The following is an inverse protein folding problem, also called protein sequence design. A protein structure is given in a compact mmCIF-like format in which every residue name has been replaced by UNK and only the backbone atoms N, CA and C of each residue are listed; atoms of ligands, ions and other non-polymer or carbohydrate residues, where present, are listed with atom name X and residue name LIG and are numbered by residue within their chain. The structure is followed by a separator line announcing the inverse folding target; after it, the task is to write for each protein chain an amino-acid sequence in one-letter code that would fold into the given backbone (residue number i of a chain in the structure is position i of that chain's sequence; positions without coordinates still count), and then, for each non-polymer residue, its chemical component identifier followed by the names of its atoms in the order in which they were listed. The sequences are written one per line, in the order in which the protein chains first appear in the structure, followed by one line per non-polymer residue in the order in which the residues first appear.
data_IF_773303126425
#
_entry.id   IF_773303126425
#
_cell.length_a   1.000
_cell.length_b   1.000
_cell.length_c   1.000
_cell.angle_alpha   90.00
_cell.angle_beta   90.00
_cell.angle_gamma   90.00
#
_symmetry.space_group_name_H-M   'P 1'
#
loop_
_entity.id
_entity.type
_entity.pdbx_description
1 polymer ?
#
# COMPACT_ATOMS: atom_id res chain seq x y z
N UNK A 1 -91.77 36.52 -15.87
CA UNK A 1 -90.62 37.02 -16.12
C UNK A 1 -90.23 36.65 -13.82
N UNK A 2 -89.01 36.40 -13.85
CA UNK A 2 -88.16 35.49 -14.88
C UNK A 2 -87.87 34.36 -13.72
N UNK A 3 -86.59 33.45 -14.19
CA UNK A 3 -86.13 32.82 -14.79
C UNK A 3 -85.69 31.24 -14.46
N UNK A 4 -85.41 30.47 -15.61
CA UNK A 4 -84.62 29.38 -15.19
C UNK A 4 -83.51 29.28 -14.96
N UNK A 5 -83.13 28.03 -13.90
CA UNK A 5 -82.04 27.92 -13.93
C UNK A 5 -81.62 26.34 -13.96
N UNK A 6 -80.88 26.00 -14.95
CA UNK A 6 -80.31 24.55 -15.61
C UNK A 6 -78.67 24.80 -15.44
N UNK A 7 -78.72 23.78 -14.16
CA UNK A 7 -77.44 22.83 -13.73
C UNK A 7 -77.30 22.62 -14.57
N UNK A 8 -75.83 22.11 -15.14
CA UNK A 8 -75.26 21.31 -16.25
C UNK A 8 -74.78 20.26 -15.05
N UNK A 9 -75.24 19.15 -15.39
CA UNK A 9 -74.51 17.71 -14.89
C UNK A 9 -73.43 17.45 -15.52
N UNK A 10 -72.43 18.05 -15.01
CA UNK A 10 -70.86 17.91 -15.02
C UNK A 10 -70.56 15.86 -15.79
N UNK A 11 -70.67 15.72 -16.87
CA UNK A 11 -69.99 13.90 -16.50
C UNK A 11 -68.90 14.21 -16.73
N UNK A 12 -67.92 13.47 -16.19
CA UNK A 12 -66.63 13.23 -16.78
C UNK A 12 -66.06 12.94 -17.73
N UNK A 13 -65.19 13.80 -18.43
CA UNK A 13 -64.90 13.32 -19.96
C UNK A 13 -64.65 11.93 -19.73
N UNK A 14 -65.00 11.10 -20.70
CA UNK A 14 -64.49 9.67 -21.06
C UNK A 14 -62.80 9.26 -21.51
N UNK A 15 -62.54 10.38 -21.74
CA UNK A 15 -60.78 10.24 -21.39
C UNK A 15 -60.35 10.42 -20.28
N UNK A 16 -60.62 11.13 -18.92
CA UNK A 16 -60.73 10.42 -17.66
C UNK A 16 -60.38 9.15 -16.98
N UNK A 17 -61.83 8.76 -17.61
CA UNK A 17 -61.87 6.79 -17.42
C UNK A 17 -61.07 6.26 -17.88
N UNK A 18 -60.90 6.24 -19.37
CA UNK A 18 -59.66 5.89 -20.11
C UNK A 18 -58.13 5.82 -19.45
N UNK A 19 -58.13 6.70 -18.84
CA UNK A 19 -56.41 7.26 -18.12
C UNK A 19 -56.17 6.58 -16.79
N UNK A 20 -57.67 6.92 -16.35
CA UNK A 20 -57.88 5.74 -15.19
C UNK A 20 -57.52 4.09 -15.42
N UNK A 21 -58.19 3.46 -16.48
CA UNK A 21 -57.62 2.49 -16.94
C UNK A 21 -56.51 1.82 -16.94
N UNK A 22 -56.05 3.10 -17.82
CA UNK A 22 -54.85 3.11 -18.53
C UNK A 22 -53.74 2.90 -17.10
N UNK A 23 -53.51 3.36 -16.33
CA UNK A 23 -52.98 3.88 -14.62
C UNK A 23 -53.37 2.33 -14.44
N UNK A 24 -54.07 1.57 -14.43
CA UNK A 24 -54.52 0.25 -13.96
C UNK A 24 -53.58 -0.72 -14.05
N UNK A 25 -53.93 -0.58 -15.39
CA UNK A 25 -53.32 -1.47 -16.53
C UNK A 25 -51.92 -1.30 -16.13
N UNK A 26 -51.05 0.10 -16.15
CA UNK A 26 -49.68 -0.10 -16.05
C UNK A 26 -49.15 -0.44 -14.44
N UNK A 27 -50.11 -0.04 -13.69
CA UNK A 27 -49.95 -1.06 -12.35
C UNK A 27 -49.96 -2.67 -11.76
N UNK A 28 -50.76 -2.66 -12.66
CA UNK A 28 -50.75 -4.52 -12.80
C UNK A 28 -49.58 -4.91 -13.69
N UNK A 29 -49.25 -4.15 -14.37
CA UNK A 29 -48.10 -4.77 -15.19
C UNK A 29 -46.47 -4.34 -14.36
N UNK A 30 -46.50 -3.96 -14.04
CA UNK A 30 -45.69 -3.29 -12.74
C UNK A 30 -45.48 -4.26 -11.39
N UNK A 31 -46.82 -5.22 -10.83
CA UNK A 31 -47.11 -5.46 -9.96
C UNK A 31 -46.64 -7.59 -10.67
N UNK A 32 -47.19 -7.72 -11.72
CA UNK A 32 -46.78 -9.14 -12.44
C UNK A 32 -45.24 -9.11 -12.98
N UNK A 33 -44.89 -8.07 -13.31
CA UNK A 33 -43.40 -8.00 -13.39
C UNK A 33 -42.44 -7.98 -12.12
N UNK A 34 -42.51 -7.48 -10.91
CA UNK A 34 -42.15 -7.48 -9.51
C UNK A 34 -42.58 -9.00 -9.20
N UNK A 35 -43.91 -9.55 -9.10
CA UNK A 35 -44.28 -11.07 -8.82
C UNK A 35 -43.56 -12.03 -9.70
N UNK A 36 -43.43 -11.80 -11.04
CA UNK A 36 -41.82 -12.44 -12.19
C UNK A 36 -40.72 -12.17 -11.60
N UNK A 37 -39.84 -11.11 -11.35
CA UNK A 37 -38.55 -11.34 -10.69
C UNK A 37 -38.44 -11.97 -9.20
N UNK A 38 -39.62 -11.58 -8.36
CA UNK A 38 -39.58 -12.26 -7.24
C UNK A 38 -39.46 -13.52 -7.52
N UNK A 39 -40.15 -14.42 -8.12
CA UNK A 39 -39.92 -15.89 -9.11
C UNK A 39 -38.93 -16.51 -9.47
N UNK A 40 -38.54 -15.48 -10.31
CA UNK A 40 -37.45 -15.84 -11.13
C UNK A 40 -35.81 -15.06 -10.71
N UNK A 41 -35.44 -14.97 -9.36
CA UNK A 41 -34.68 -14.25 -9.27
C UNK A 41 -33.43 -15.19 -8.60
N UNK A 42 -33.37 -16.40 -8.47
CA UNK A 42 -32.47 -17.89 -8.66
C UNK A 42 -31.19 -17.46 -8.93
N UNK A 43 -31.27 -17.22 -10.48
CA UNK A 43 -30.00 -16.78 -11.56
C UNK A 43 -29.39 -15.83 -11.00
N UNK A 44 -29.70 -14.66 -10.14
CA UNK A 44 -29.70 -13.54 -10.05
C UNK A 44 -29.08 -13.23 -8.29
N UNK A 45 -29.28 -14.58 -7.36
CA UNK A 45 -28.92 -14.92 -6.21
C UNK A 45 -27.49 -15.32 -5.77
N UNK A 46 -26.48 -14.67 -5.94
CA UNK A 46 -25.29 -15.11 -5.85
C UNK A 46 -25.64 -16.18 -4.62
N UNK A 47 -24.33 -17.51 -5.02
CA UNK A 47 -24.29 -18.25 -4.16
C UNK A 47 -24.34 -18.41 -3.13
N UNK A 48 -24.72 -19.10 -1.84
CA UNK A 48 -24.64 -18.99 -0.70
C UNK A 48 -22.83 -19.46 -0.34
N UNK A 49 -22.37 -18.47 0.37
CA UNK A 49 -20.76 -19.02 1.03
C UNK A 49 -20.77 -20.17 0.92
N UNK A 50 -19.90 -20.91 0.54
CA UNK A 50 -19.95 -22.46 0.87
C UNK A 50 -19.79 -22.15 2.33
N UNK A 51 -20.25 -23.48 3.49
CA UNK A 51 -19.71 -23.64 4.79
C UNK A 51 -18.63 -24.59 4.83
N UNK A 52 -17.71 -24.49 3.67
CA UNK A 52 -16.77 -25.41 3.83
C UNK A 52 -16.10 -25.99 5.09
N UNK A 53 -16.47 -27.47 4.94
CA UNK A 53 -15.56 -27.91 6.17
C UNK A 53 -14.49 -28.16 6.12
N UNK A 54 -13.65 -27.11 6.60
CA UNK A 54 -12.01 -26.69 6.78
C UNK A 54 -11.55 -27.12 8.04
N UNK A 55 -10.65 -27.95 7.56
CA UNK A 55 -9.64 -28.70 8.69
C UNK A 55 -9.01 -27.27 8.69
N UNK A 56 -9.36 -26.22 9.91
CA UNK A 56 -8.55 -24.60 10.46
C UNK A 56 -7.18 -24.91 10.73
N UNK A 57 -5.98 -25.31 9.92
CA UNK A 57 -4.90 -24.85 10.06
C UNK A 57 -4.81 -23.50 10.66
N UNK A 58 -4.15 -22.86 11.68
CA UNK A 58 -4.78 -21.38 11.54
C UNK A 58 -3.17 -21.31 12.00
N UNK A 59 -2.44 -20.53 10.94
CA UNK A 59 -1.22 -19.96 11.03
C UNK A 59 -1.30 -18.69 11.22
N UNK A 60 -0.99 -18.24 12.62
CA UNK A 60 -0.59 -16.99 13.00
C UNK A 60 1.19 -16.45 12.47
N UNK A 61 1.01 -15.07 12.62
CA UNK A 61 2.16 -13.83 12.32
C UNK A 61 3.37 -15.01 12.69
N UNK A 62 4.38 -15.44 12.86
CA UNK A 62 5.84 -16.35 13.03
C UNK A 62 6.93 -15.84 12.69
N UNK A 63 8.41 -15.79 13.07
CA UNK A 63 9.44 -15.39 12.58
C UNK A 63 9.88 -16.02 11.09
N UNK A 64 10.51 -15.52 10.65
CA UNK A 64 10.62 -15.65 8.90
C UNK A 64 11.96 -16.59 9.57
N UNK A 65 11.85 -17.74 8.71
CA UNK A 65 13.58 -18.56 8.59
C UNK A 65 14.35 -17.67 8.17
N UNK A 66 15.80 -17.56 9.21
CA UNK A 66 17.18 -17.15 8.92
C UNK A 66 17.93 -17.86 8.45
N UNK A 67 18.47 -18.19 7.10
CA UNK A 67 19.42 -18.90 6.79
C UNK A 67 21.00 -18.19 7.55
N UNK A 68 21.12 -18.65 8.38
CA UNK A 68 22.89 -18.32 9.00
C UNK A 68 23.80 -17.56 8.23
N UNK A 69 24.06 -16.36 7.86
CA UNK A 69 25.03 -15.45 7.45
C UNK A 69 25.73 -16.13 7.35
N UNK A 70 26.67 -16.93 5.80
CA UNK A 70 27.97 -17.37 5.77
C UNK A 70 29.05 -16.49 6.49
N UNK A 71 29.64 -17.12 7.00
CA UNK A 71 31.06 -16.02 7.98
C UNK A 71 31.67 -15.96 6.95
N UNK A 72 31.59 -14.39 6.94
CA UNK A 72 32.38 -13.00 6.12
C UNK A 72 34.20 -14.23 6.37
N UNK A 73 34.86 -14.44 5.09
CA UNK A 73 36.32 -14.82 4.95
C UNK A 73 37.02 -14.17 5.76
N UNK A 74 37.35 -14.90 7.25
CA UNK A 74 38.36 -13.26 7.65
C UNK A 74 39.31 -12.53 6.67
N UNK A 75 39.27 -11.93 6.97
CA UNK A 75 40.48 -10.43 6.40
C UNK A 75 42.22 -11.35 6.71
N UNK A 76 42.85 -12.02 5.46
CA UNK A 76 44.10 -12.07 5.80
C UNK A 76 45.09 -10.63 6.59
N UNK A 77 45.72 -11.05 7.33
CA UNK A 77 46.56 -10.11 7.85
C UNK A 77 47.63 -9.92 6.81
N UNK A 78 47.39 -8.48 6.50
CA UNK A 78 47.56 -7.83 5.36
C UNK A 78 49.54 -7.46 6.52
N UNK A 79 50.40 -7.61 5.90
CA UNK A 79 51.69 -6.60 7.01
C UNK A 79 51.91 -5.66 7.04
N UNK A 80 51.93 -5.31 7.85
CA UNK A 80 52.12 -3.71 8.96
C UNK A 80 53.38 -3.55 8.18
N UNK A 81 53.00 -2.16 8.01
CA UNK A 81 53.97 -1.19 6.80
C UNK A 81 54.91 -0.74 8.31
N UNK A 82 56.16 -0.24 7.86
CA UNK A 82 57.44 0.22 8.94
C UNK A 82 56.45 1.59 9.22
N UNK A 83 57.06 1.79 10.83
CA UNK A 83 56.67 3.16 11.47
C UNK A 83 57.56 3.97 11.01
N UNK A 84 57.15 5.64 11.16
CA UNK A 84 58.32 6.89 10.22
C UNK A 84 58.88 7.35 11.66
N UNK A 85 60.04 7.43 10.88
CA UNK A 85 61.59 7.75 12.24
C UNK A 85 60.79 9.26 12.31
N UNK A 86 61.66 9.83 14.11
CA UNK A 86 61.35 11.05 14.93
C UNK A 86 62.33 12.37 14.47
N UNK A 87 61.89 13.33 13.90
CA UNK A 87 62.96 14.32 14.22
C UNK A 87 63.33 14.84 15.33
N UNK A 88 64.50 15.44 14.84
CA UNK A 88 65.18 16.03 16.46
C UNK A 88 65.63 17.44 16.57
N UNK A 89 66.07 18.80 17.06
CA UNK A 89 65.55 19.90 16.42
C UNK A 89 66.04 20.78 16.66
N UNK A 90 66.63 22.26 15.73
CA UNK A 90 66.68 23.60 16.53
C UNK A 90 66.14 24.84 15.74
N UNK A 91 66.10 25.81 15.53
CA UNK A 91 66.19 26.80 16.80
C UNK A 91 65.18 28.08 16.40
N UNK A 92 65.06 28.69 17.39
CA UNK A 92 63.69 29.91 17.71
C UNK A 92 64.22 31.27 17.38
N UNK A 93 62.87 32.45 17.72
CA UNK A 93 63.04 33.55 18.08
C UNK A 93 61.79 34.58 17.23
N UNK A 94 61.33 35.51 17.70
CA UNK A 94 60.71 35.75 18.84
C UNK A 94 59.46 36.38 18.90
N UNK A 95 58.52 37.19 19.51
CA UNK A 95 57.21 37.66 19.95
C UNK A 95 57.06 38.72 19.35
N UNK A 96 55.03 39.34 19.13
CA UNK A 96 54.97 40.11 20.61
C UNK A 96 53.64 39.95 20.79
N UNK A 97 53.53 39.19 21.96
CA UNK A 97 52.84 40.70 22.71
C UNK A 97 50.95 40.58 23.41
N UNK A 98 50.79 40.50 24.95
CA UNK A 98 49.59 40.53 24.83
C UNK A 98 48.97 41.70 25.77
N UNK A 99 47.85 42.32 25.78
CA UNK A 99 47.34 43.55 27.26
C UNK A 99 46.26 42.70 27.96
N UNK A 100 46.97 42.90 29.13
CA UNK A 100 46.59 42.95 30.63
C UNK A 100 45.13 43.83 30.45
N UNK A 101 44.15 43.29 31.43
CA UNK A 101 42.54 44.18 31.58
C UNK A 101 42.95 45.44 33.12
N UNK A 102 41.60 46.54 32.53
CA UNK A 102 42.01 47.26 33.49
C UNK A 102 40.70 47.86 33.60
N UNK A 103 39.95 47.59 34.91
CA UNK A 103 38.80 48.37 35.28
C UNK A 103 38.85 49.97 36.01
N UNK A 104 38.15 50.61 35.55
CA UNK A 104 38.26 51.87 36.52
C UNK A 104 36.28 52.12 36.69
N UNK A 105 36.17 52.19 38.06
CA UNK A 105 34.73 53.08 38.24
C UNK A 105 34.97 54.28 38.55
N UNK A 106 34.13 55.13 38.39
CA UNK A 106 33.48 56.37 38.91
C UNK A 106 31.98 56.26 39.03
N UNK A 107 31.53 57.42 39.86
CA UNK A 107 30.11 57.16 40.45
C UNK A 107 29.20 58.57 39.88
N UNK A 108 28.21 58.92 39.84
CA UNK A 108 27.48 60.01 40.19
C UNK A 108 25.92 59.84 39.56
N UNK A 109 25.04 59.69 41.38
CA UNK A 109 23.33 59.65 41.11
C UNK A 109 22.67 60.09 39.94
N UNK A 110 21.23 60.02 40.52
CA UNK A 110 20.07 60.38 39.76
C UNK A 110 18.68 58.96 39.56
N UNK A 111 17.66 59.80 40.29
CA UNK A 111 16.55 58.88 40.34
C UNK A 111 15.60 59.14 39.84
N UNK A 112 14.04 58.55 40.47
CA UNK A 112 13.41 57.91 38.81
C UNK A 112 12.26 58.67 38.35
N UNK A 113 11.35 58.02 37.59
CA UNK A 113 11.07 57.02 36.96
C UNK A 113 10.38 56.69 35.78
N UNK A 114 9.69 55.80 34.90
CA UNK A 114 8.95 54.66 35.11
C UNK A 114 8.67 53.79 34.59
N UNK A 115 7.74 52.74 35.11
CA UNK A 115 6.84 51.97 34.62
C UNK A 115 7.11 51.18 32.84
N UNK A 116 7.10 50.05 32.90
CA UNK A 116 6.21 49.17 32.16
C UNK A 116 6.97 47.53 31.82
N UNK A 117 5.87 46.64 32.57
CA UNK A 117 5.94 45.08 32.09
C UNK A 117 7.05 44.15 32.13
N UNK A 118 6.55 43.73 33.40
CA UNK A 118 7.07 41.77 33.37
C UNK A 118 5.84 41.08 32.93
N UNK A 119 6.13 39.58 32.94
CA UNK A 119 7.55 39.10 32.35
C UNK A 119 7.11 37.63 31.27
N UNK A 120 7.89 36.91 31.17
CA UNK A 120 7.64 35.31 30.74
C UNK A 120 8.04 35.17 29.75
N UNK A 121 9.30 34.45 28.86
CA UNK A 121 9.65 33.30 29.38
C UNK A 121 10.08 32.48 28.73
N UNK A 122 11.12 32.91 27.44
CA UNK A 122 11.62 32.28 26.64
C UNK A 122 12.98 31.80 27.02
N UNK A 123 13.08 30.30 27.43
CA UNK A 123 14.38 29.48 26.84
C UNK A 123 14.50 28.73 25.72
N UNK A 124 15.24 30.06 25.16
CA UNK A 124 16.00 29.29 23.91
C UNK A 124 17.08 28.69 24.20
N UNK A 125 17.59 27.59 23.96
CA UNK A 125 19.07 26.47 23.93
C UNK A 125 19.37 25.99 22.54
N UNK A 126 20.26 26.14 22.31
CA UNK A 126 20.52 26.24 20.69
C UNK A 126 21.90 25.32 20.68
N UNK A 127 21.73 24.32 19.82
CA UNK A 127 22.99 23.31 19.07
C UNK A 127 23.87 22.86 20.04
N UNK A 128 24.00 21.64 20.15
CA UNK A 128 25.37 20.83 19.35
C UNK A 128 24.87 19.66 18.71
N UNK A 129 25.62 19.77 17.40
CA UNK A 129 25.63 18.41 16.60
C UNK A 129 26.63 17.36 17.48
N UNK A 130 26.31 15.98 17.20
CA UNK A 130 27.07 14.96 17.67
C UNK A 130 26.66 13.72 16.58
N UNK A 131 27.14 14.09 15.62
CA UNK A 131 26.93 12.85 14.66
C UNK A 131 28.17 11.45 14.79
N UNK A 132 27.25 10.74 15.64
CA UNK A 132 27.27 9.37 15.96
C UNK A 132 26.62 8.65 14.96
N UNK A 133 27.25 8.39 14.11
CA UNK A 133 27.20 7.25 12.83
C UNK A 133 27.34 6.02 13.68
N UNK A 134 26.60 5.30 14.51
CA UNK A 134 26.41 3.60 14.46
C UNK A 134 25.38 2.98 12.99
N UNK A 135 26.48 3.14 12.39
CA UNK A 135 25.88 1.73 11.30
C UNK A 135 26.02 0.45 12.41
N UNK A 136 24.63 0.27 12.31
CA UNK A 136 24.18 -0.84 13.10
C UNK A 136 24.31 -2.35 12.66
N UNK A 137 25.79 -2.82 12.62
CA UNK A 137 25.90 -4.25 11.78
C UNK A 137 24.58 -4.88 12.29
N UNK A 138 24.10 -5.56 11.43
CA UNK A 138 23.22 -6.80 11.86
C UNK A 138 23.54 -7.70 12.64
N UNK A 139 23.90 -7.76 13.76
CA UNK A 139 24.41 -9.20 14.53
C UNK A 139 23.37 -10.39 13.83
N UNK A 140 24.35 -11.14 13.03
CA UNK A 140 23.64 -12.47 12.35
C UNK A 140 23.39 -13.05 13.81
N UNK A 141 21.65 -13.05 13.44
CA UNK A 141 21.30 -14.35 14.72
C UNK A 141 21.50 -15.22 14.30
N UNK A 142 21.62 -17.00 15.41
CA UNK A 142 21.56 -17.90 15.61
C UNK A 142 20.27 -18.46 14.52
N UNK A 143 20.89 -19.54 13.67
CA UNK A 143 20.00 -20.07 12.19
C UNK A 143 18.29 -20.79 13.33
N UNK A 144 16.99 -19.71 13.03
CA UNK A 144 15.83 -20.12 13.78
C UNK A 144 14.74 -20.86 12.35
N UNK A 145 14.56 -22.08 13.33
CA UNK A 145 13.69 -22.87 12.26
C UNK A 145 12.32 -21.98 12.43
N UNK A 146 12.29 -21.49 11.50
CA UNK A 146 11.04 -19.63 10.93
C UNK A 146 9.99 -20.44 9.85
N UNK A 147 8.93 -19.68 9.78
CA UNK A 147 8.36 -19.65 8.25
C UNK A 147 8.54 -18.85 6.88
N UNK A 148 9.07 -20.17 6.26
CA UNK A 148 9.83 -19.42 4.61
C UNK A 148 9.08 -18.55 4.11
N UNK A 149 9.73 -17.37 3.78
CA UNK A 149 9.42 -16.30 3.31
C UNK A 149 10.35 -16.30 2.31
N UNK A 150 9.45 -15.32 1.14
CA UNK A 150 10.66 -15.03 -0.52
C UNK A 150 9.96 -13.94 -1.15
N UNK A 151 10.52 -12.64 -0.81
CA UNK A 151 9.75 -11.64 -1.26
C UNK A 151 9.02 -11.55 -2.31
N UNK A 152 7.87 -11.09 -3.02
CA UNK A 152 7.73 -11.21 -4.54
C UNK A 152 8.50 -9.85 -5.68
N UNK A 153 8.27 -10.51 -6.76
CA UNK A 153 9.48 -10.02 -7.78
C UNK A 153 8.90 -8.16 -7.31
N UNK A 154 10.16 -7.36 -7.09
CA UNK A 154 9.71 -5.84 -7.87
C UNK A 154 9.20 -5.95 -9.14
N UNK A 155 8.35 -5.22 -9.61
CA UNK A 155 7.79 -4.89 -11.06
C UNK A 155 6.67 -3.64 -10.83
N UNK A 156 6.23 -2.80 -12.27
CA UNK A 156 5.01 -1.80 -12.24
C UNK A 156 3.91 -3.40 -13.01
N UNK A 157 2.84 -3.10 -11.92
CA UNK A 157 1.70 -4.24 -12.18
C UNK A 157 0.49 -3.35 -12.79
N UNK A 158 0.33 -3.79 -14.20
CA UNK A 158 -1.09 -3.08 -14.68
C UNK A 158 -2.24 -4.28 -14.50
N UNK A 159 -3.57 -3.28 -14.45
CA UNK A 159 -4.53 -3.97 -14.14
C UNK A 159 -6.04 -3.40 -15.17
N UNK A 160 -7.17 -4.29 -15.57
CA UNK A 160 -7.89 -3.94 -15.99
C UNK A 160 -8.73 -3.90 -15.04
N UNK A 161 -9.56 -2.55 -14.17
CA UNK A 161 -10.28 -2.35 -12.79
C UNK A 161 -11.68 -2.02 -13.18
N UNK A 162 -12.36 -3.29 -12.67
CA UNK A 162 -13.71 -3.70 -13.07
C UNK A 162 -14.67 -2.30 -11.57
N UNK A 163 -15.64 -1.90 -11.83
CA UNK A 163 -16.46 -1.13 -10.58
C UNK A 163 -17.92 -1.87 -11.36
N UNK A 164 -18.48 -2.42 -10.26
CA UNK A 164 -19.59 -3.04 -10.54
C UNK A 164 -19.71 -4.60 -12.15
N UNK A 165 -18.86 -4.64 -12.15
CA UNK A 165 -18.39 -5.38 -13.46
C UNK A 165 -18.16 -4.47 -14.87
N UNK A 166 -18.09 -2.86 -14.42
CA UNK A 166 -17.99 -2.85 -15.75
C UNK A 166 -16.52 -1.97 -15.75
N UNK A 167 -15.70 -2.20 -16.90
CA UNK A 167 -14.17 -1.97 -17.00
C UNK A 167 -14.48 -0.38 -16.96
N UNK A 168 -12.73 0.18 -16.24
CA UNK A 168 -13.06 1.31 -16.53
C UNK A 168 -11.44 1.70 -16.75
N UNK A 169 -10.95 3.17 -16.61
CA UNK A 169 -9.33 2.99 -16.61
C UNK A 169 -8.56 1.94 -16.14
N UNK A 170 -6.98 2.11 -16.51
CA UNK A 170 -5.95 1.04 -15.65
C UNK A 170 -5.99 1.23 -14.21
N UNK A 171 -6.17 0.30 -13.76
CA UNK A 171 -5.62 0.34 -12.10
C UNK A 171 -4.11 -0.20 -12.28
N UNK A 172 -3.18 0.55 -11.50
CA UNK A 172 -1.43 0.47 -11.29
C UNK A 172 -0.96 0.02 -10.05
N UNK A 173 -0.26 -1.01 -9.26
CA UNK A 173 0.26 -1.20 -8.47
C UNK A 173 1.82 -1.13 -9.15
N UNK A 174 2.66 -0.14 -7.93
CA UNK A 174 4.13 -0.26 -8.18
C UNK A 174 4.54 -1.13 -6.98
N UNK A 175 5.22 -2.03 -7.47
CA UNK A 175 6.32 -2.76 -6.47
C UNK A 175 7.80 -2.31 -5.96
N UNK A 176 8.19 -2.17 -4.97
CA UNK A 176 9.51 -2.33 -4.71
C UNK A 176 10.16 -2.97 -3.30
N UNK A 177 10.98 -3.42 -4.00
CA UNK A 177 12.15 -4.27 -2.56
C UNK A 177 13.38 -4.52 -2.96
N UNK A 178 14.06 -4.12 -2.22
CA UNK A 178 16.01 -5.01 -1.87
C UNK A 178 16.05 -5.48 -1.08
N UNK A 179 15.02 -6.47 -0.48
CA UNK A 179 14.93 -7.11 1.07
C UNK A 179 15.04 -6.75 1.94
N UNK A 180 15.69 -5.57 2.13
CA UNK A 180 15.65 -4.88 3.56
C UNK A 180 14.49 -3.37 3.86
N UNK A 181 14.45 -3.13 2.62
CA UNK A 181 13.18 -1.67 2.58
C UNK A 181 11.78 -2.22 1.39
N UNK A 182 11.03 -1.58 1.46
CA UNK A 182 9.88 -1.41 0.36
C UNK A 182 9.28 -0.30 0.07
N UNK A 183 8.80 0.24 -1.10
CA UNK A 183 7.93 0.69 -1.17
C UNK A 183 6.37 0.11 -2.24
N UNK A 184 5.26 0.62 -1.73
CA UNK A 184 4.08 -0.10 -2.58
C UNK A 184 3.38 1.60 -2.86
N UNK A 185 2.85 1.57 -4.17
CA UNK A 185 1.77 2.37 -4.53
C UNK A 185 0.99 2.18 -5.32
N UNK A 186 0.15 2.14 -4.72
CA UNK A 186 -1.67 1.83 -5.74
C UNK A 186 -2.46 2.89 -5.95
N UNK A 187 -3.13 2.82 -7.41
CA UNK A 187 -3.83 3.63 -7.91
C UNK A 187 -4.79 2.63 -8.47
N UNK A 188 -6.46 2.94 -7.69
CA UNK A 188 -7.69 2.41 -8.48
C UNK A 188 -8.69 3.46 -8.98
N UNK A 189 -8.99 3.23 -10.25
CA UNK A 189 -9.87 4.45 -10.50
C UNK A 189 -11.14 3.89 -10.27
N UNK A 190 -11.96 4.75 -9.85
CA UNK A 190 -13.66 4.59 -9.39
C UNK A 190 -14.43 5.93 -9.74
N UNK A 191 -15.42 5.46 -10.93
CA UNK A 191 -16.35 6.31 -11.16
C UNK A 191 -17.21 7.27 -10.36
N UNK A 192 -17.06 8.27 -10.85
CA UNK A 192 -17.92 9.92 -10.27
C UNK A 192 -16.88 10.29 -8.98
N UNK A 193 -16.85 9.39 -8.76
CA UNK A 193 -15.81 9.48 -6.80
C UNK A 193 -14.19 9.92 -6.88
N UNK A 194 -13.47 9.44 -8.24
CA UNK A 194 -12.10 9.78 -8.70
C UNK A 194 -11.17 8.80 -7.82
N UNK A 195 -10.22 8.62 -8.46
CA UNK A 195 -9.12 7.67 -8.06
C UNK A 195 -8.69 6.87 -6.48
N UNK A 196 -9.13 6.02 -6.43
CA UNK A 196 -8.71 5.97 -4.90
C UNK A 196 -6.96 5.73 -5.08
N UNK A 197 -5.71 6.10 -4.32
CA UNK A 197 -4.90 5.98 -4.03
C UNK A 197 -4.40 5.66 -2.65
N UNK A 198 -3.46 4.60 -2.47
CA UNK A 198 -2.55 4.35 -1.39
C UNK A 198 -0.95 3.71 -1.39
N UNK A 199 -0.71 4.49 -0.45
CA UNK A 199 0.83 4.50 -0.50
C UNK A 199 1.48 3.52 1.08
N UNK A 200 2.40 2.35 0.91
CA UNK A 200 2.44 1.66 1.90
C UNK A 200 4.38 1.84 1.84
N UNK A 201 5.19 2.19 2.74
CA UNK A 201 6.62 1.99 2.88
C UNK A 201 6.72 1.67 4.28
N UNK A 202 8.06 0.91 4.40
CA UNK A 202 8.77 0.19 5.63
C UNK A 202 9.93 -0.66 5.05
N UNK A 203 9.92 -1.61 6.27
CA UNK A 203 11.09 -2.74 6.13
C UNK A 203 10.60 -4.15 6.21
N UNK A 204 11.77 -4.92 5.71
CA UNK A 204 11.72 -6.38 5.56
C UNK A 204 12.51 -6.95 7.09
N UNK A 205 11.40 -7.03 8.17
CA UNK A 205 12.16 -7.36 9.39
C UNK A 205 11.97 -8.96 9.86
N UNK A 206 12.14 -9.11 10.86
CA UNK A 206 12.19 -10.72 11.45
C UNK A 206 10.55 -11.01 11.41
N UNK A 207 9.50 -10.57 10.67
CA UNK A 207 8.50 -11.04 10.22
C UNK A 207 8.14 -11.43 8.95
N UNK A 208 8.93 -10.11 8.30
CA UNK A 208 8.60 -10.40 6.57
C UNK A 208 8.57 -8.77 6.40
N UNK A 209 7.46 -8.88 5.35
CA UNK A 209 6.86 -6.81 5.03
C UNK A 209 6.49 -6.36 6.49
N UNK A 210 6.70 -5.18 6.98
CA UNK A 210 6.44 -4.73 7.79
C UNK A 210 6.55 -2.85 7.80
N UNK A 211 5.23 -2.71 7.74
CA UNK A 211 5.55 -0.99 7.17
C UNK A 211 5.69 -0.07 8.15
N UNK A 212 6.08 0.84 7.93
CA UNK A 212 6.61 2.60 9.13
C UNK A 212 5.31 3.37 8.47
N UNK A 213 4.61 3.39 7.79
CA UNK A 213 3.86 4.57 6.81
C UNK A 213 3.24 4.04 5.90
N UNK A 214 1.28 4.10 6.20
CA UNK A 214 0.72 3.84 5.46
C UNK A 214 0.08 5.32 5.02
N UNK A 215 -0.89 5.55 4.09
CA UNK A 215 -1.22 6.49 3.45
C UNK A 215 -2.77 6.12 2.88
N UNK A 216 -3.41 6.61 2.34
CA UNK A 216 -4.40 6.47 2.01
C UNK A 216 -5.33 7.90 1.41
N UNK A 217 -5.98 8.35 0.31
CA UNK A 217 -6.46 8.86 -0.26
C UNK A 217 -7.79 8.60 -1.19
N UNK A 218 -9.06 9.09 -0.85
CA UNK A 218 -10.24 8.71 -1.73
C UNK A 218 -10.53 9.50 -2.25
N UNK A 219 -10.44 9.63 -3.72
CA UNK A 219 -10.71 10.55 -5.01
C UNK A 219 -10.44 11.98 -4.81
N UNK A 220 -11.00 12.91 -3.97
CA UNK A 220 -10.19 14.28 -3.97
C UNK A 220 -10.34 14.35 -2.52
N UNK A 221 -10.63 13.66 -1.56
CA UNK A 221 -10.87 13.78 0.02
C UNK A 221 -8.57 14.15 0.47
N UNK A 222 -8.74 14.39 1.36
CA UNK A 222 -6.88 14.42 2.04
C UNK A 222 -7.16 13.27 2.31
N UNK A 223 -5.69 13.53 2.20
CA UNK A 223 -4.83 11.90 2.55
C UNK A 223 -4.83 11.59 4.08
N UNK A 224 -5.17 10.32 4.30
CA UNK A 224 -4.96 10.20 6.01
C UNK A 224 -3.89 8.76 5.96
N UNK A 225 -3.07 9.25 7.18
CA UNK A 225 -2.14 8.52 7.05
C UNK A 225 -1.84 7.97 8.37
N UNK A 226 -1.53 6.65 8.11
CA UNK A 226 -0.84 5.79 9.99
C UNK A 226 0.47 5.20 10.07
N UNK A 227 1.16 6.08 11.29
CA UNK A 227 2.34 5.59 11.50
C UNK A 227 2.65 4.85 12.49
N UNK A 228 3.41 3.86 12.15
CA UNK A 228 3.42 2.30 12.92
C UNK A 228 4.89 2.27 13.99
N UNK A 229 4.77 3.14 14.87
CA UNK A 229 6.12 3.53 15.44
C UNK A 229 5.62 2.34 16.70
N UNK A 230 7.20 1.96 16.13
CA UNK A 230 8.11 0.49 17.38
C UNK A 230 8.29 0.40 18.50
N UNK A 231 9.02 2.00 18.95
CA UNK A 231 9.47 1.75 19.72
C UNK A 231 8.16 2.50 21.13
N UNK A 232 6.79 2.59 20.96
CA UNK A 232 5.59 2.97 21.78
C UNK A 232 4.62 1.65 21.75
N UNK A 233 5.16 0.67 20.63
CA UNK A 233 4.41 -0.52 19.92
C UNK A 233 2.92 0.13 19.58
N UNK A 234 2.68 1.49 19.22
CA UNK A 234 1.23 1.58 18.36
C UNK A 234 1.40 2.16 17.06
N UNK A 235 0.54 2.27 16.62
CA UNK A 235 -0.04 2.85 15.31
C UNK A 235 -0.63 3.99 15.52
N UNK A 236 -0.40 5.25 15.15
CA UNK A 236 -0.82 6.90 15.59
C UNK A 236 -1.49 6.87 13.98
N UNK A 237 -2.85 7.80 13.84
CA UNK A 237 -3.77 7.86 12.86
C UNK A 237 -3.84 9.70 12.73
N UNK A 238 -3.92 9.60 11.16
CA UNK A 238 -4.33 11.37 11.50
C UNK A 238 -5.63 11.54 11.35
N UNK A 239 -6.48 10.56 11.13
CA UNK A 239 -8.13 10.51 10.69
C UNK A 239 -8.83 10.83 12.36
N UNK A 240 -8.16 10.14 13.06
CA UNK A 240 -9.00 9.79 14.53
C UNK A 240 -7.38 10.08 15.74
N UNK A 241 -8.43 11.17 16.72
CA UNK A 241 -6.93 11.08 17.92
C UNK A 241 -6.56 9.79 18.75
N UNK A 242 -7.55 8.69 18.08
CA UNK A 242 -7.28 6.54 18.72
C UNK A 242 -6.20 6.39 18.03
N UNK A 243 -5.73 5.35 18.96
CA UNK A 243 -4.22 4.37 18.82
C UNK A 243 -4.95 2.87 18.38
N UNK A 244 -3.76 2.34 17.46
CA UNK A 244 -3.87 0.95 17.73
C UNK A 244 -2.47 0.45 18.06
N UNK A 245 -3.00 -0.97 18.53
CA UNK A 245 -1.66 -1.81 19.02
C UNK A 245 -0.87 -1.93 17.93
N UNK A 246 0.70 -2.38 17.78
CA UNK A 246 1.22 -3.01 17.10
C UNK A 246 1.73 -4.04 17.30
N UNK A 247 1.31 -5.27 17.41
CA UNK A 247 1.88 -6.43 16.86
C UNK A 247 2.67 -6.93 16.47
N UNK A 248 3.80 -7.77 16.70
CA UNK A 248 4.83 -8.03 15.64
C UNK A 248 3.93 -8.70 14.22
N UNK A 249 4.29 -8.68 13.16
CA UNK A 249 4.21 -9.24 12.08
C UNK A 249 2.83 -8.24 11.27
N UNK A 250 2.38 -7.01 11.97
CA UNK A 250 1.17 -6.15 11.23
C UNK A 250 1.50 -5.58 9.95
N UNK A 251 0.14 -5.41 9.12
CA UNK A 251 0.21 -4.82 7.78
C UNK A 251 -0.44 -4.04 7.85
N UNK A 252 -0.52 -3.33 7.17
CA UNK A 252 -1.74 -2.45 6.43
C UNK A 252 -2.07 -3.16 5.12
N UNK A 253 -3.91 -2.69 4.97
CA UNK A 253 -4.49 -3.69 3.40
C UNK A 253 -3.91 -3.68 2.24
N UNK A 254 -2.90 -3.14 1.89
CA UNK A 254 -2.41 -3.45 0.75
C UNK A 254 -0.58 -3.99 1.02
N UNK A 255 0.33 -3.96 2.27
CA UNK A 255 1.19 -4.46 2.56
C UNK A 255 1.26 -5.77 2.89
N UNK A 256 -0.35 -6.38 3.51
CA UNK A 256 -0.70 -7.29 3.32
C UNK A 256 -0.77 -8.74 2.41
N UNK A 257 -0.88 -8.02 1.59
CA UNK A 257 -0.95 -8.41 0.09
C UNK A 257 0.37 -9.03 -0.23
N UNK A 258 1.27 -8.34 -0.38
CA UNK A 258 2.83 -8.53 -0.99
C UNK A 258 3.47 -9.54 0.52
N UNK A 259 2.31 -9.32 1.43
CA UNK A 259 3.43 -10.07 3.19
C UNK A 259 2.93 -11.48 2.26
N UNK A 260 1.56 -12.02 2.08
CA UNK A 260 0.89 -13.03 1.24
C UNK A 260 1.81 -13.87 0.38
N UNK A 261 1.53 -12.69 -0.76
CA UNK A 261 2.40 -13.53 -1.45
C UNK A 261 4.18 -13.78 -1.59
N UNK A 262 4.35 -13.28 -0.34
CA UNK A 262 6.12 -13.65 0.13
C UNK A 262 6.04 -14.87 0.70
N UNK A 263 4.60 -15.41 1.71
CA UNK A 263 5.02 -16.37 2.44
C UNK A 263 4.41 -17.75 1.55
N UNK A 264 3.60 -17.68 0.50
CA UNK A 264 2.82 -18.23 -0.22
C UNK A 264 4.21 -19.07 -1.25
N UNK A 265 4.93 -17.76 -1.48
CA UNK A 265 6.39 -17.98 -2.12
C UNK A 265 7.03 -18.57 -1.60
N UNK A 266 7.43 -18.63 -0.31
CA UNK A 266 8.44 -18.93 0.60
C UNK A 266 8.16 -20.88 0.92
N UNK A 267 7.01 -20.98 0.91
CA UNK A 267 6.49 -22.31 1.42
C UNK A 267 5.12 -22.82 0.41
N UNK A 268 4.93 -22.80 -1.00
CA UNK A 268 3.50 -23.27 -1.43
C UNK A 268 2.39 -24.18 -1.14
N UNK A 269 3.58 -25.17 -0.40
CA UNK A 269 3.42 -26.36 0.12
C UNK A 269 2.18 -26.42 1.03
N UNK A 270 2.89 -25.51 2.42
CA UNK A 270 2.34 -24.89 3.61
C UNK A 270 0.55 -24.30 3.22
N UNK A 271 -0.33 -23.56 2.41
CA UNK A 271 -0.85 -23.07 1.35
C UNK A 271 -1.88 -24.07 0.97
N UNK A 272 -2.38 -25.27 1.47
CA UNK A 272 -3.28 -25.77 0.93
C UNK A 272 -4.77 -25.50 1.23
N UNK A 273 -5.56 -26.06 0.61
CA UNK A 273 -7.51 -25.44 0.70
C UNK A 273 -7.62 -26.03 2.39
N UNK A 274 -8.21 -24.75 2.97
CA UNK A 274 -8.53 -24.41 4.06
C UNK A 274 -7.40 -24.09 5.21
N UNK A 275 -6.32 -24.13 4.54
CA UNK A 275 -5.72 -23.18 5.79
C UNK A 275 -5.90 -21.73 6.10
N UNK A 276 -5.67 -20.81 7.24
CA UNK A 276 -5.71 -19.60 7.39
C UNK A 276 -4.65 -19.16 7.97
N UNK A 277 -4.52 -17.99 7.51
CA UNK A 277 -3.34 -17.12 7.53
C UNK A 277 -4.15 -16.13 8.52
N UNK A 278 -3.47 -15.89 9.35
CA UNK A 278 -4.11 -14.25 10.52
C UNK A 278 -3.00 -13.14 10.03
N UNK A 279 -3.60 -12.36 9.97
CA UNK A 279 -2.55 -10.71 9.65
C UNK A 279 -3.25 -10.00 10.89
N UNK A 280 -2.81 -9.09 11.59
CA UNK A 280 -3.31 -8.46 12.17
C UNK A 280 -3.00 -6.87 10.87
N UNK A 281 -4.26 -6.06 10.38
CA UNK A 281 -4.35 -4.77 9.79
C UNK A 281 -4.57 -3.66 9.82
N UNK A 282 -4.15 -2.99 9.75
CA UNK A 282 -4.22 -1.76 9.73
C UNK A 282 -5.18 -0.89 8.62
N UNK A 283 -6.36 -0.05 8.84
CA UNK A 283 -6.94 0.87 8.50
C UNK A 283 -6.44 2.00 8.50
N UNK A 284 -7.42 3.04 8.01
CA UNK A 284 -6.99 4.43 8.17
C UNK A 284 -7.42 5.03 9.26
N UNK A 285 -7.80 4.10 10.50
CA UNK A 285 -8.36 4.55 11.51
C UNK A 285 -8.29 3.63 12.82
N UNK A 286 -7.81 2.32 12.64
CA UNK A 286 -8.43 1.09 13.30
C UNK A 286 -7.64 0.29 12.79
N UNK A 287 -7.17 -0.92 13.83
CA UNK A 287 -6.22 -2.15 13.63
C UNK A 287 -7.45 -3.29 14.10
N UNK A 288 -7.18 -4.45 12.59
CA UNK A 288 -8.63 -5.41 13.53
C UNK A 288 -7.62 -6.73 12.42
N UNK A 289 -7.84 -7.99 13.29
CA UNK A 289 -7.28 -9.43 12.50
C UNK A 289 -8.27 -9.76 11.58
N UNK A 290 -7.34 -10.14 10.43
CA UNK A 290 -7.97 -10.82 8.67
C UNK A 290 -8.03 -12.16 8.87
N UNK A 291 -8.13 -12.69 9.12
CA UNK A 291 -8.51 -14.86 8.81
C UNK A 291 -8.41 -14.42 7.05
N UNK A 292 -7.33 -15.02 6.39
CA UNK A 292 -7.16 -15.00 5.16
C UNK A 292 -7.38 -16.48 5.00
N UNK A 293 -7.99 -17.20 3.77
CA UNK A 293 -8.20 -18.76 3.95
C UNK A 293 -8.10 -18.38 2.45
N UNK A 294 -7.01 -19.93 1.88
CA UNK A 294 -6.98 -20.75 0.98
C UNK A 294 -7.99 -21.70 0.24
N UNK A 295 -9.12 -20.71 -0.57
CA UNK A 295 -10.46 -21.50 -1.26
C UNK A 295 -9.97 -22.72 -2.17
N UNK A 296 -8.68 -22.68 -2.75
CA UNK A 296 -8.01 -23.77 -3.44
C UNK A 296 -7.52 -23.05 -4.53
N UNK A 297 -7.05 -24.22 -5.55
CA UNK A 297 -6.35 -23.63 -7.05
C UNK A 297 -7.84 -23.37 -7.92
N UNK A 298 -7.91 -22.38 -8.61
CA UNK A 298 -8.29 -21.95 -10.01
C UNK A 298 -7.44 -20.86 -10.81
N UNK A 299 -8.43 -21.99 -12.00
CA UNK A 299 -7.93 -20.83 -13.28
C UNK A 299 -8.51 -19.50 -13.59
N UNK A 300 -7.93 -17.76 -13.46
CA UNK A 300 -8.36 -16.81 -13.96
C UNK A 300 -8.51 -16.46 -15.34
N UNK A 301 -9.47 -16.16 -15.55
CA UNK A 301 -9.37 -15.88 -17.53
C UNK A 301 -8.84 -14.27 -17.31
N UNK A 302 -7.68 -13.94 -18.06
CA UNK A 302 -7.41 -12.46 -18.23
C UNK A 302 -7.46 -12.07 -20.24
N UNK A 303 -7.08 -11.09 -20.11
CA UNK A 303 -7.29 -10.70 -21.69
C UNK A 303 -5.98 -11.28 -22.56
N UNK A 304 -4.71 -11.66 -21.60
CA UNK A 304 -3.88 -12.43 -22.27
C UNK A 304 -4.09 -14.02 -22.44
N UNK A 305 -5.10 -14.58 -21.55
CA UNK A 305 -5.34 -15.56 -22.04
C UNK A 305 -5.82 -16.60 -20.46
N UNK A 306 -5.73 -18.03 -19.96
CA UNK A 306 -6.12 -18.44 -18.98
C UNK A 306 -4.62 -18.15 -18.02
N UNK A 307 -4.63 -18.10 -16.51
CA UNK A 307 -3.46 -17.97 -15.52
C UNK A 307 -4.29 -18.93 -14.81
N UNK A 308 -3.24 -19.75 -13.82
CA UNK A 308 -3.22 -20.61 -12.65
C UNK A 308 -3.16 -19.83 -11.69
N UNK A 309 -3.81 -19.92 -10.62
CA UNK A 309 -3.77 -19.07 -9.67
C UNK A 309 -4.49 -19.96 -8.16
N UNK A 310 -3.58 -19.35 -7.28
CA UNK A 310 -4.63 -19.98 -6.42
C UNK A 310 -5.57 -19.04 -5.18
N UNK A 311 -6.46 -19.41 -5.30
CA UNK A 311 -7.30 -18.23 -4.29
C UNK A 311 -7.63 -17.98 -2.98
N UNK A 312 -7.67 -16.90 -2.08
CA UNK A 312 -7.76 -16.92 -1.28
C UNK A 312 -8.68 -15.82 -0.73
N UNK A 313 -9.74 -16.26 0.26
CA UNK A 313 -10.76 -15.35 0.71
C UNK A 313 -10.34 -15.09 2.21
N UNK A 314 -10.79 -13.41 2.16
CA UNK A 314 -11.17 -12.68 4.05
C UNK A 314 -12.43 -13.77 4.78
N UNK A 315 -12.03 -14.05 5.51
CA UNK A 315 -13.39 -14.80 5.77
C UNK A 315 -14.21 -13.84 7.15
N UNK A 316 -15.84 -13.40 6.76
CA UNK A 316 -16.01 -12.98 7.61
C UNK A 316 -15.95 -13.14 9.52
N UNK A 317 -15.43 -12.09 10.14
CA UNK A 317 -15.27 -11.88 11.46
C UNK A 317 -16.11 -11.92 12.04
N UNK A 318 -17.06 -11.91 12.27
CA UNK A 318 -18.29 -11.38 12.87
C UNK A 318 -19.55 -11.20 12.38
N UNK A 319 -20.85 -11.69 12.83
CA UNK A 319 -22.20 -11.48 12.34
C UNK A 319 -21.99 -9.77 11.62
N UNK A 320 -22.79 -9.94 10.43
CA UNK A 320 -22.92 -8.38 9.80
C UNK A 320 -21.41 -8.18 9.21
N UNK A 321 -20.33 -8.38 9.18
CA UNK A 321 -19.23 -8.05 8.42
C UNK A 321 -19.23 -8.73 7.08
N UNK A 322 -19.86 -7.85 6.52
CA UNK A 322 -20.22 -8.49 5.03
C UNK A 322 -19.57 -7.89 3.70
N UNK A 323 -18.68 -6.87 4.07
CA UNK A 323 -17.34 -6.77 3.25
C UNK A 323 -16.08 -8.03 3.15
N UNK A 324 -16.28 -8.54 1.78
CA UNK A 324 -15.56 -9.68 1.06
C UNK A 324 -14.20 -9.22 0.33
N UNK A 325 -13.36 -9.70 0.33
CA UNK A 325 -11.77 -9.83 -0.19
C UNK A 325 -11.17 -10.79 -0.51
N UNK A 326 -11.44 -10.97 -2.06
CA UNK A 326 -11.12 -12.26 -2.87
C UNK A 326 -9.55 -11.79 -3.69
N UNK A 327 -8.61 -13.08 -3.32
CA UNK A 327 -7.06 -12.72 -3.84
C UNK A 327 -6.57 -14.30 -4.72
N UNK A 328 -6.24 -13.92 -6.02
CA UNK A 328 -5.53 -15.01 -6.71
C UNK A 328 -4.37 -14.84 -7.11
N UNK A 329 -3.61 -15.77 -6.39
CA UNK A 329 -1.97 -15.28 -6.54
C UNK A 329 -1.68 -16.63 -7.56
N UNK A 330 -0.76 -15.98 -8.67
CA UNK A 330 -0.34 -16.77 -9.71
C UNK A 330 1.03 -16.78 -9.72
N UNK A 331 1.64 -18.58 -9.52
CA UNK A 331 2.68 -19.25 -9.89
C UNK A 331 4.09 -18.42 -10.59
N UNK A 332 2.98 -18.18 -12.42
CA UNK A 332 3.53 -17.74 -13.25
C UNK A 332 4.30 -16.40 -13.23
N UNK A 333 3.52 -15.25 -12.08
CA UNK A 333 3.58 -13.98 -11.65
C UNK A 333 4.32 -14.06 -10.38
N UNK A 334 5.53 -15.23 -10.10
CA UNK A 334 5.83 -14.58 -8.56
C UNK A 334 5.29 -15.21 -7.68
N UNK A 335 3.91 -15.51 -7.25
CA UNK A 335 2.92 -15.19 -7.29
C UNK A 335 2.38 -13.88 -6.57
N UNK A 336 2.63 -13.10 -7.70
CA UNK A 336 1.86 -11.65 -7.35
C UNK A 336 0.80 -12.13 -7.73
N UNK A 337 -0.48 -10.80 -7.26
CA UNK A 337 -2.00 -10.76 -7.67
C UNK A 337 -2.37 -10.94 -8.88
N UNK A 338 -2.70 -11.85 -9.34
CA UNK A 338 -3.39 -11.68 -11.03
C UNK A 338 -5.13 -11.20 -10.81
N UNK A 339 -5.08 -11.38 -9.88
CA UNK A 339 -7.08 -10.88 -9.46
C UNK A 339 -6.73 -10.52 -8.04
N UNK A 340 -7.80 -9.33 -8.29
CA UNK A 340 -8.18 -8.83 -6.47
C UNK A 340 -9.82 -8.74 -6.54
N UNK A 341 -10.74 -8.83 -5.95
CA UNK A 341 -11.83 -8.50 -5.83
C UNK A 341 -12.58 -8.21 -4.43
N UNK A 342 -12.79 -6.83 -4.20
CA UNK A 342 -13.38 -6.37 -2.86
C UNK A 342 -14.95 -5.84 -3.07
N UNK A 343 -15.46 -6.48 -2.31
CA UNK A 343 -17.03 -5.91 -1.84
C UNK A 343 -17.43 -5.06 -1.01
N UNK A 344 -17.82 -4.23 -0.91
CA UNK A 344 -18.27 -2.95 0.38
C UNK A 344 -19.48 -3.94 0.93
N UNK A 345 -19.60 -3.01 2.17
CA UNK A 345 -21.17 -3.76 2.75
C UNK A 345 -21.87 -2.94 2.01
N UNK A 346 -22.21 -2.25 0.76
CA UNK A 346 -22.96 -1.86 0.55
C UNK A 346 -23.27 -2.24 -1.36
N UNK A 347 -23.48 -3.49 -1.01
CA UNK A 347 -22.65 -4.06 -2.66
C UNK A 347 -22.36 -3.91 -3.59
N UNK A 348 -21.35 -2.63 -3.82
CA UNK A 348 -20.26 -2.09 -4.75
C UNK A 348 -19.14 -3.38 -4.73
N UNK A 349 -18.49 -3.28 -5.66
CA UNK A 349 -17.43 -4.56 -5.81
C UNK A 349 -16.61 -3.54 -6.81
N UNK A 350 -15.33 -3.90 -6.76
CA UNK A 350 -14.29 -3.15 -7.24
C UNK A 350 -13.23 -4.60 -7.69
N UNK A 351 -13.19 -4.52 -8.57
CA UNK A 351 -12.09 -5.84 -9.26
C UNK A 351 -10.98 -5.16 -10.19
N UNK A 352 -9.30 -5.49 -9.88
CA UNK A 352 -7.95 -5.33 -10.66
C UNK A 352 -8.04 -6.60 -11.20
N UNK A 353 -8.37 -7.07 -12.16
CA UNK A 353 -7.55 -8.38 -13.00
C UNK A 353 -6.46 -7.95 -13.66
N UNK A 354 -5.51 -8.94 -13.99
CA UNK A 354 -3.93 -8.61 -14.53
C UNK A 354 -4.53 -8.54 -15.95
N UNK A 355 -3.44 -7.58 -16.34
CA UNK A 355 -3.45 -6.94 -17.74
C UNK A 355 -2.08 -7.28 -18.62
N UNK A 356 -1.33 -7.44 -17.79
CA UNK A 356 -0.27 -8.06 -18.48
C UNK A 356 0.00 -9.29 -19.12
N UNK A 357 1.31 -9.40 -19.43
CA UNK A 357 2.15 -10.92 -20.40
C UNK A 357 1.78 -12.29 -19.33
N UNK A 358 1.61 -13.32 -19.04
CA UNK A 358 1.35 -14.30 -18.19
C UNK A 358 2.33 -14.92 -17.31
N UNK A 359 3.47 -13.56 -17.45
CA UNK A 359 4.80 -13.75 -16.53
C UNK A 359 5.30 -13.21 -15.85
N UNK A 360 6.15 -13.38 -14.89
CA UNK A 360 6.49 -12.23 -14.01
C UNK A 360 7.01 -10.98 -14.79
N UNK A 361 6.02 -9.65 -14.08
CA UNK A 361 6.52 -8.24 -14.48
C UNK A 361 8.64 -8.62 -14.74
N UNK A 362 8.93 -7.88 -15.85
CA UNK A 362 10.31 -7.69 -15.91
C UNK A 362 10.53 -6.10 -15.02
N UNK A 363 11.80 -6.65 -13.70
CA UNK A 363 11.92 -5.11 -13.21
C UNK A 363 12.25 -3.86 -14.39
N UNK A 364 11.96 -3.11 -13.94
CA UNK A 364 12.39 -1.73 -14.95
C UNK A 364 13.60 -1.36 -15.26
N UNK A 365 14.83 -1.87 -16.31
CA UNK A 365 15.64 -1.21 -16.06
C UNK A 365 16.33 0.04 -15.31
N UNK A 366 16.29 0.24 -14.12
CA UNK A 366 17.10 1.49 -13.21
C UNK A 366 17.75 2.16 -14.20
N UNK A 367 17.80 3.23 -14.92
CA UNK A 367 17.89 3.96 -15.87
C UNK A 367 19.33 3.71 -15.18
N UNK A 368 20.56 3.10 -16.40
CA UNK A 368 22.40 3.17 -16.33
C UNK A 368 22.63 4.36 -16.05
N UNK A 369 23.46 4.77 -15.01
CA UNK A 369 24.63 6.21 -14.93
C UNK A 369 24.77 6.65 -16.07
N UNK A 370 24.96 7.58 -17.07
CA UNK A 370 25.25 8.12 -18.09
C UNK A 370 26.30 7.90 -18.24
N UNK A 371 27.24 6.96 -18.21
CA UNK A 371 28.60 6.43 -18.96
C UNK A 371 28.83 7.07 -20.33
N UNK A 372 28.99 8.49 -20.30
CA UNK A 372 29.62 9.53 -21.46
C UNK A 372 30.66 8.73 -22.23
N UNK A 373 29.95 8.19 -23.07
CA UNK A 373 30.44 7.36 -24.36
C UNK A 373 31.05 8.51 -25.58
N UNK A 374 31.93 8.43 -25.80
CA UNK A 374 31.93 9.91 -26.70
C UNK A 374 31.71 9.43 -28.33
N UNK A 375 30.95 10.40 -28.81
CA UNK A 375 30.67 10.17 -30.29
C UNK A 375 31.46 9.72 -31.44
N UNK A 376 31.26 8.58 -32.02
CA UNK A 376 32.53 7.97 -32.80
C UNK A 376 31.72 8.48 -34.11
N UNK A 377 32.35 8.79 -35.17
CA UNK A 377 32.20 8.93 -36.52
C UNK A 377 31.32 8.43 -37.35
N UNK A 378 30.78 8.77 -38.57
CA UNK A 378 29.68 8.25 -39.36
C UNK A 378 30.25 7.35 -40.56
N UNK A 379 30.02 6.12 -40.85
CA UNK A 379 30.62 5.78 -41.61
C UNK A 379 30.90 6.33 -43.31
N UNK A 380 31.78 6.02 -44.18
CA UNK A 380 31.80 6.92 -45.42
C UNK A 380 30.59 6.16 -46.45
N UNK A 381 30.06 6.51 -47.67
CA UNK A 381 28.76 6.23 -48.38
C UNK A 381 29.32 6.04 -49.83
N UNK A 382 29.08 4.17 -49.86
CA UNK A 382 29.35 3.84 -51.23
C UNK A 382 28.89 4.93 -52.49
N UNK A 383 30.06 5.01 -53.54
CA UNK A 383 29.19 5.11 -54.68
C UNK A 383 28.39 4.63 -55.68
N UNK A 384 27.72 5.21 -56.48
CA UNK A 384 26.95 4.30 -57.16
C UNK A 384 27.36 4.04 -58.72
N UNK A 385 27.28 3.16 -59.69
CA UNK A 385 27.86 3.11 -60.70
C UNK A 385 26.68 4.10 -61.55
N UNK A 386 27.29 4.65 -62.94
CA UNK A 386 26.67 5.41 -64.00
C UNK A 386 25.61 4.23 -65.29
N UNK A 387 24.68 4.86 -65.37
CA UNK A 387 23.91 3.69 -66.79
C UNK A 387 24.73 3.56 -67.66
N UNK A 388 24.40 2.81 -68.79
CA UNK A 388 25.02 2.71 -70.16
C UNK A 388 23.94 3.41 -71.30
N UNK A 389 24.37 2.97 -72.52
CA UNK A 389 25.85 2.51 -72.73
C UNK A 389 26.00 3.97 -73.49
#
# INVERSE_FOLDING_TARGET
MPPSDARPRYAPPRRWLRAGVALVVVLVLHALAALWFTRHREPFTPPAPAEVPVQIELLKPRPIERQPAQPAPKPAARPAAPKPAKPAPAPSRPAPQEPVPTSTQTAAEGVPPAAAASAGGTASGASAAAAGGASGAATAGPASSGVKFAAPPSGDLQYDALFNGMQNATGTIHWRTDGQTYELSVTMPVPFIGPFRYRSQGRVDAYGIAPDRYVEQRGKRPEDIAIFNREIRQVVFTRTPDNAPLPDGTQDRFSMLMQLSGLVRGNPDAYRRGVTQQFFVIDNNSGETWPITVIGDEPVQTAAGFIETRHFMRLPRRAGDTRRIDMWLAPSLGWLPARLVQTEPNGAQIELLWHGPLAAPAVPAEAAPDTGGTPNAPPPAASSPPAAP
#
